data_IF_300843188632
#
_entry.id   IF_300843188632
#
_cell.length_a   1.000
_cell.length_b   1.000
_cell.length_c   1.000
_cell.angle_alpha   90.00
_cell.angle_beta   90.00
_cell.angle_gamma   90.00
#
_symmetry.space_group_name_H-M   'P 1'
#
loop_
_entity.id
_entity.type
_entity.pdbx_description
1 polymer ?
#
# COMPACT_ATOMS: atom_id res chain seq x y z
N UNK A 1 5.01 -11.46 13.57
CA UNK A 1 3.71 -11.80 13.36
C UNK A 1 4.16 -12.04 11.52
N UNK A 2 3.10 -12.71 10.88
CA UNK A 2 3.45 -13.20 9.45
C UNK A 2 3.16 -11.89 8.74
N UNK A 3 3.44 -12.07 7.93
CA UNK A 3 3.07 -11.07 6.40
C UNK A 3 2.73 -11.95 4.78
N UNK A 4 1.21 -11.83 4.72
CA UNK A 4 1.22 -12.39 3.45
C UNK A 4 1.63 -11.87 1.71
N UNK A 5 2.56 -12.21 1.01
CA UNK A 5 2.90 -11.52 -0.36
C UNK A 5 1.90 -12.17 -0.91
N UNK A 6 1.50 -10.61 -2.02
CA UNK A 6 0.59 -10.96 -3.12
C UNK A 6 1.29 -10.53 -4.23
N UNK A 7 1.49 -10.91 -5.52
CA UNK A 7 2.01 -10.83 -6.66
C UNK A 7 0.17 -10.44 -7.09
N UNK A 8 0.62 -9.27 -8.12
CA UNK A 8 -0.34 -9.01 -9.14
C UNK A 8 -0.25 -9.43 -10.16
N UNK A 9 -1.52 -9.60 -11.00
CA UNK A 9 -1.33 -9.67 -12.58
C UNK A 9 -0.62 -8.93 -13.44
N UNK A 10 -0.16 -7.45 -13.16
CA UNK A 10 0.40 -6.65 -13.74
C UNK A 10 1.79 -6.40 -13.53
N UNK A 11 2.54 -7.12 -12.42
CA UNK A 11 3.89 -7.59 -12.31
C UNK A 11 4.17 -6.97 -10.67
N UNK A 12 3.31 -5.79 -10.47
CA UNK A 12 3.16 -5.52 -9.02
C UNK A 12 3.04 -6.49 -8.08
N UNK A 13 3.36 -5.72 -6.81
CA UNK A 13 3.15 -6.68 -5.70
C UNK A 13 3.40 -5.68 -4.35
N UNK A 14 2.32 -6.37 -2.90
CA UNK A 14 2.55 -6.22 -1.82
C UNK A 14 2.36 -7.09 -0.89
N UNK A 15 2.27 -6.28 0.27
CA UNK A 15 2.64 -7.23 1.61
C UNK A 15 1.56 -6.82 2.55
N UNK A 16 0.69 -7.77 3.22
CA UNK A 16 -0.20 -7.29 4.24
C UNK A 16 -0.13 -8.40 5.57
N UNK A 17 -0.45 -8.01 6.60
CA UNK A 17 -0.83 -8.67 8.05
C UNK A 17 -1.00 -9.43 7.62
N UNK A 18 -0.97 -11.18 8.50
CA UNK A 18 -1.80 -11.82 8.55
C UNK A 18 -1.93 -12.18 9.96
N UNK A 19 -3.82 -12.50 9.57
CA UNK A 19 -4.34 -13.28 11.54
C UNK A 19 -4.69 -12.10 11.99
N UNK A 20 -4.82 -10.58 11.25
CA UNK A 20 -5.63 -9.87 11.31
C UNK A 20 -6.60 -9.20 10.33
N UNK A 21 -7.92 -9.62 10.83
CA UNK A 21 -9.03 -8.74 9.75
C UNK A 21 -8.88 -7.30 8.86
N UNK A 22 -8.78 -6.39 10.63
CA UNK A 22 -8.86 -4.52 10.10
C UNK A 22 -7.67 -4.02 11.13
N UNK A 23 -7.24 -2.92 11.11
CA UNK A 23 -6.58 -2.16 11.67
C UNK A 23 -7.02 -0.56 11.69
N UNK A 24 -6.57 -0.04 12.61
CA UNK A 24 -6.87 1.30 12.76
C UNK A 24 -5.88 1.75 12.21
N UNK A 25 -5.57 2.68 11.62
CA UNK A 25 -4.73 3.06 10.82
C UNK A 25 -4.43 4.86 10.41
N UNK A 26 -3.49 5.50 10.72
CA UNK A 26 -3.53 6.92 11.20
C UNK A 26 -2.02 7.43 10.40
N UNK A 27 -2.07 7.96 9.51
CA UNK A 27 -0.90 8.75 9.03
C UNK A 27 -0.86 10.41 9.49
N UNK A 28 0.13 10.32 10.17
CA UNK A 28 0.29 11.49 10.65
C UNK A 28 0.65 12.50 9.71
N UNK A 29 1.28 12.58 8.29
CA UNK A 29 1.56 13.58 7.66
C UNK A 29 0.38 14.21 6.99
N UNK A 30 -1.04 14.01 7.01
CA UNK A 30 -2.29 14.02 6.05
C UNK A 30 -3.51 14.38 7.06
N UNK A 31 -3.21 13.73 8.25
CA UNK A 31 -4.11 13.62 9.03
C UNK A 31 -5.27 12.52 8.40
N UNK A 32 -5.15 11.61 7.84
CA UNK A 32 -5.90 10.46 7.55
C UNK A 32 -5.73 9.10 9.10
N UNK A 33 -7.08 9.16 9.37
CA UNK A 33 -7.64 7.74 10.72
C UNK A 33 -8.53 7.14 9.65
N UNK A 34 -8.50 6.21 10.02
CA UNK A 34 -9.71 4.95 9.77
C UNK A 34 -9.43 3.89 10.01
N UNK A 35 -10.34 3.13 10.25
CA UNK A 35 -10.33 1.63 10.31
C UNK A 35 -10.40 1.09 8.72
N UNK A 36 -9.09 0.11 8.16
CA UNK A 36 -9.08 -0.93 6.96
C UNK A 36 -8.57 -2.29 7.16
N UNK A 37 -8.99 -2.64 6.28
CA UNK A 37 -8.94 -3.88 6.04
C UNK A 37 -7.15 -4.28 5.82
N UNK A 38 -6.67 -5.27 6.21
CA UNK A 38 -5.56 -5.93 6.53
C UNK A 38 -4.98 -5.94 5.15
N UNK A 39 -5.26 -5.97 4.14
CA UNK A 39 -5.39 -5.76 2.99
C UNK A 39 -5.08 -4.30 2.50
N UNK A 40 -5.54 -3.28 2.47
CA UNK A 40 -5.93 -2.17 2.27
C UNK A 40 -4.70 -1.39 2.91
N UNK A 41 -4.51 -2.11 4.55
CA UNK A 41 -3.45 -1.49 5.36
C UNK A 41 -1.62 -2.32 4.67
N UNK A 42 -2.16 -3.10 4.09
CA UNK A 42 -0.69 -3.42 3.39
C UNK A 42 -0.63 -2.77 2.19
N UNK A 43 -1.35 -2.46 1.43
CA UNK A 43 -1.20 -1.56 0.27
C UNK A 43 -0.57 -0.55 0.35
N UNK A 44 -1.25 0.15 1.24
CA UNK A 44 -1.20 1.64 1.98
C UNK A 44 0.47 1.61 2.06
N UNK A 45 0.91 0.50 3.49
CA UNK A 45 1.90 0.59 3.97
C UNK A 45 3.15 0.13 2.50
N UNK A 46 2.65 -0.81 1.85
CA UNK A 46 3.77 -0.88 0.71
C UNK A 46 4.08 0.48 0.05
N UNK A 47 3.38 1.08 -0.39
CA UNK A 47 3.08 1.98 -1.59
C UNK A 47 3.88 3.26 -0.74
N UNK A 48 3.81 3.69 0.72
CA UNK A 48 5.39 4.53 1.50
C UNK A 48 6.49 3.88 1.60
N UNK A 49 6.94 2.74 1.46
CA UNK A 49 8.07 2.17 1.70
C UNK A 49 8.62 2.31 -0.15
N UNK A 50 7.61 1.71 -0.42
CA UNK A 50 8.23 1.93 -2.16
C UNK A 50 8.73 3.39 -2.48
N UNK A 51 8.08 4.33 -2.03
CA UNK A 51 8.17 5.52 -2.30
C UNK A 51 9.18 6.43 -1.76
N UNK A 52 9.20 5.71 -0.44
CA UNK A 52 10.28 6.26 0.62
C UNK A 52 12.08 5.63 -0.49
N UNK A 53 11.77 4.28 -0.74
CA UNK A 53 13.31 3.71 -1.28
C UNK A 53 13.47 4.55 -2.56
N UNK A 54 12.22 4.68 -3.26
CA UNK A 54 12.46 5.41 -4.32
C UNK A 54 13.47 7.34 -4.46
N UNK A 55 12.71 7.88 -3.17
CA UNK A 55 13.77 8.93 -2.86
C UNK A 55 15.14 9.28 -2.64
N UNK A 56 14.99 7.29 -1.86
CA UNK A 56 16.75 7.20 -1.87
C UNK A 56 17.08 6.54 -3.07
N UNK A 57 16.89 6.83 -3.78
CA UNK A 57 17.54 6.38 -5.45
C UNK A 57 17.38 5.22 -5.76
N UNK A 58 16.50 4.34 -5.16
CA UNK A 58 16.25 3.34 -5.68
C UNK A 58 15.40 2.76 -6.73
N UNK A 59 16.34 3.23 -8.04
CA UNK A 59 15.36 3.58 -9.42
C UNK A 59 14.93 2.07 -10.10
N UNK A 60 15.13 0.98 -9.53
CA UNK A 60 15.00 0.07 -10.11
C UNK A 60 13.70 -0.09 -9.51
N UNK A 61 12.94 0.53 -8.73
CA UNK A 61 11.49 -0.27 -8.09
C UNK A 61 11.11 1.00 -8.51
N UNK A 62 11.00 1.48 -9.60
CA UNK A 62 10.16 2.46 -10.04
C UNK A 62 9.11 1.78 -10.53
N UNK A 63 8.85 0.54 -11.70
CA UNK A 63 7.81 -0.13 -12.47
C UNK A 63 7.06 -0.55 -11.59
N UNK A 64 7.84 -1.16 -10.03
CA UNK A 64 6.75 -1.97 -9.25
C UNK A 64 5.79 -0.72 -8.06
N UNK A 65 6.40 0.70 -8.03
CA UNK A 65 5.45 1.57 -7.51
C UNK A 65 4.55 1.85 -8.56
N UNK A 66 4.61 1.74 -9.62
CA UNK A 66 3.89 2.46 -10.53
C UNK A 66 2.52 0.91 -10.78
N UNK A 67 3.19 -0.24 -10.71
CA UNK A 67 2.18 -0.84 -11.08
C UNK A 67 1.04 -1.14 -9.96
N UNK A 68 1.70 -1.20 -8.71
CA UNK A 68 1.05 -1.18 -7.60
C UNK A 68 0.06 0.22 -7.47
N UNK A 69 0.42 1.51 -8.25
CA UNK A 69 -0.55 2.57 -8.41
C UNK A 69 -1.75 2.42 -9.17
N UNK A 70 -1.18 1.86 -10.08
CA UNK A 70 -2.35 1.15 -11.25
C UNK A 70 -3.19 0.54 -10.52
N UNK A 71 -3.02 -1.04 -9.86
CA UNK A 71 -4.01 -1.59 -8.84
C UNK A 71 -4.79 -0.82 -8.40
N UNK A 72 -4.08 -0.16 -7.62
CA UNK A 72 -4.53 1.12 -6.33
C UNK A 72 -6.22 1.66 -7.24
N UNK A 73 -5.34 2.15 -8.36
CA UNK A 73 -7.11 2.64 -9.03
C UNK A 73 -8.04 2.10 -9.54
N UNK A 74 -8.04 0.35 -9.83
CA UNK A 74 -8.95 -0.50 -9.62
C UNK A 74 -9.41 -0.98 -8.74
N UNK A 75 -8.85 -0.48 -7.37
CA UNK A 75 -9.35 -1.26 -6.01
C UNK A 75 -10.60 -1.01 -5.56
N UNK A 76 -11.70 -1.55 -5.20
CA UNK A 76 -12.92 -1.03 -4.59
C UNK A 76 -12.60 -0.10 -3.60
N UNK A 77 -11.73 -0.09 -2.56
CA UNK A 77 -11.28 0.93 -1.98
C UNK A 77 -10.52 2.03 -2.66
N UNK A 78 -10.41 2.31 -3.35
CA UNK A 78 -9.30 2.90 -4.08
C UNK A 78 -9.40 4.66 -3.45
N UNK A 79 -10.47 4.92 -3.18
CA UNK A 79 -10.86 6.11 -2.38
C UNK A 79 -10.39 6.43 -1.15
N UNK A 80 -10.18 5.33 -0.58
CA UNK A 80 -9.88 4.98 1.24
C UNK A 80 -8.01 5.29 0.85
N UNK A 81 -7.53 4.53 0.03
CA UNK A 81 -6.39 4.26 -0.57
C UNK A 81 -5.57 5.37 -0.46
N UNK A 82 -6.53 6.42 -1.28
CA UNK A 82 -6.06 7.65 -1.73
C UNK A 82 -5.43 8.22 -0.96
N UNK A 83 -6.72 8.69 0.27
CA UNK A 83 -7.00 9.50 1.02
C UNK A 83 -5.82 9.36 1.89
N UNK A 84 -5.49 7.97 2.36
CA UNK A 84 -4.28 7.69 2.99
C UNK A 84 -2.98 7.73 2.26
N UNK A 85 -3.00 8.20 1.16
CA UNK A 85 -1.32 8.79 0.57
C UNK A 85 -1.21 9.76 0.28
N UNK A 86 -2.72 11.06 0.34
CA UNK A 86 -2.31 12.05 -0.16
C UNK A 86 -1.51 12.87 1.38
#
# INVERSE_FOLDING_TARGET
GFWNYVELSNGGAFMYPAGVDAFEFTVDGNGFHGTVSAEVAGIIATTFALNGMLWQGWDSLNTQYEMLLEFIGDHPDAMTIRRALD
#
